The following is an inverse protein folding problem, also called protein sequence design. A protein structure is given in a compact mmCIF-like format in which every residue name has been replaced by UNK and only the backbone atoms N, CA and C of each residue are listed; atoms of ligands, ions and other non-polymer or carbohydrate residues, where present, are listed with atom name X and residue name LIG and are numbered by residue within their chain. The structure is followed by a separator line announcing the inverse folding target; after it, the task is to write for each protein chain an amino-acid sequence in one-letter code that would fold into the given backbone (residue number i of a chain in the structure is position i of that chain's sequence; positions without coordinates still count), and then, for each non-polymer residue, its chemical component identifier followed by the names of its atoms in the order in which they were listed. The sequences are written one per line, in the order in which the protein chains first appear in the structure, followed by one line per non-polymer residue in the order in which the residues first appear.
data_IF_022831886166
#
_entry.id   IF_022831886166
#
_cell.length_a   1.000
_cell.length_b   1.000
_cell.length_c   1.000
_cell.angle_alpha   90.00
_cell.angle_beta   90.00
_cell.angle_gamma   90.00
#
_symmetry.space_group_name_H-M   'P 1'
#
loop_
_entity.id
_entity.type
_entity.pdbx_description
1 polymer ?
#
# COMPACT_ATOMS: atom_id res chain seq x y z
N UNK A 1 -22.55 11.14 -14.19
CA UNK A 1 -21.87 9.83 -13.50
C UNK A 1 -22.08 8.60 -13.08
N UNK A 2 -22.49 7.71 -13.49
CA UNK A 2 -23.02 6.22 -12.38
C UNK A 2 -22.59 6.71 -11.05
N UNK A 3 -23.46 5.81 -10.42
CA UNK A 3 -22.70 6.28 -8.86
C UNK A 3 -21.81 5.55 -8.29
N UNK A 4 -21.17 4.42 -9.52
CA UNK A 4 -20.36 3.42 -9.56
C UNK A 4 -19.05 4.20 -10.02
N UNK A 5 -19.15 5.34 -11.12
CA UNK A 5 -17.77 5.59 -11.11
C UNK A 5 -17.11 6.75 -10.37
N UNK A 6 -18.26 7.28 -9.36
CA UNK A 6 -17.88 8.14 -8.39
C UNK A 6 -16.71 7.68 -7.14
N UNK A 7 -17.67 6.17 -6.95
CA UNK A 7 -16.85 5.59 -5.70
C UNK A 7 -15.67 4.81 -6.21
N UNK A 8 -15.83 4.31 -7.57
CA UNK A 8 -13.83 3.89 -7.75
C UNK A 8 -13.09 5.33 -7.67
N UNK A 9 -13.48 6.72 -7.91
CA UNK A 9 -12.53 7.79 -8.21
C UNK A 9 -12.55 7.90 -6.98
N UNK A 10 -13.12 8.07 -5.89
CA UNK A 10 -12.86 8.42 -4.37
C UNK A 10 -11.86 7.24 -3.55
N UNK A 11 -12.17 5.79 -4.09
CA UNK A 11 -11.21 4.94 -3.81
C UNK A 11 -9.80 5.48 -4.13
N UNK A 12 -9.52 5.54 -5.51
CA UNK A 12 -8.41 5.64 -6.09
C UNK A 12 -7.56 7.32 -5.66
N UNK A 13 -8.58 8.51 -5.31
CA UNK A 13 -8.25 9.30 -4.60
C UNK A 13 -7.66 9.53 -3.12
N UNK A 14 -8.39 8.21 -2.42
CA UNK A 14 -8.30 8.43 -1.36
C UNK A 14 -6.63 6.99 -0.95
N UNK A 15 -6.24 6.40 -1.78
CA UNK A 15 -5.45 5.51 -1.56
C UNK A 15 -4.03 6.50 -2.49
N UNK A 16 -4.61 7.11 -3.27
CA UNK A 16 -3.05 8.55 -3.59
C UNK A 16 -2.71 9.77 -2.61
N UNK A 17 -3.78 9.66 -1.68
CA UNK A 17 -3.82 10.53 -0.71
C UNK A 17 -3.21 10.26 0.24
N UNK A 18 -3.28 8.98 0.96
CA UNK A 18 -2.30 8.54 1.82
C UNK A 18 -1.55 7.98 1.34
N UNK A 19 -1.23 7.47 0.54
CA UNK A 19 0.29 6.92 0.14
C UNK A 19 1.37 8.42 0.51
N UNK A 20 0.30 9.52 -0.16
CA UNK A 20 1.57 10.62 -0.25
C UNK A 20 1.55 11.27 1.48
N UNK A 21 0.52 11.29 2.27
CA UNK A 21 0.30 10.93 3.80
C UNK A 21 1.57 10.21 4.25
N UNK A 22 1.62 9.37 4.13
CA UNK A 22 2.73 8.01 4.52
C UNK A 22 4.00 8.31 4.43
N UNK A 23 4.43 9.56 3.64
CA UNK A 23 5.50 10.71 3.80
C UNK A 23 6.32 10.99 5.17
N UNK A 24 5.31 11.17 5.72
CA UNK A 24 5.69 11.62 6.83
C UNK A 24 4.81 11.24 7.82
N UNK A 25 6.74 11.28 9.12
CA UNK A 25 6.04 10.17 10.22
C UNK A 25 5.45 10.60 10.85
N UNK A 26 5.07 12.00 11.04
CA UNK A 26 3.88 12.23 12.14
C UNK A 26 2.71 11.55 11.31
N UNK A 27 2.40 11.00 10.19
CA UNK A 27 0.81 10.48 10.11
C UNK A 27 0.75 9.41 10.32
N UNK A 28 1.82 8.34 11.05
CA UNK A 28 1.90 7.09 10.42
C UNK A 28 0.94 6.28 11.79
N UNK A 29 1.08 7.29 12.71
CA UNK A 29 0.39 6.72 14.20
C UNK A 29 -1.16 6.47 13.77
N UNK A 30 -1.62 7.50 13.22
CA UNK A 30 -3.58 7.49 12.52
C UNK A 30 -3.35 7.05 11.48
N UNK A 31 -2.49 7.06 9.93
CA UNK A 31 -2.72 5.53 9.32
C UNK A 31 -2.80 4.53 9.70
N UNK A 32 -2.23 3.94 10.72
CA UNK A 32 -1.38 2.13 10.94
C UNK A 32 -2.62 2.09 12.33
N UNK A 33 -3.42 3.03 12.68
CA UNK A 33 -4.57 3.02 13.87
C UNK A 33 -5.77 2.16 12.73
N UNK A 34 -6.95 1.82 13.78
CA UNK A 34 -8.13 1.52 12.89
C UNK A 34 -8.02 1.11 11.16
N UNK A 35 -7.80 -0.07 11.66
CA UNK A 35 -8.15 -0.98 10.34
C UNK A 35 -7.07 -1.23 9.37
N UNK A 36 -6.37 -0.83 9.13
CA UNK A 36 -4.49 -0.43 8.18
C UNK A 36 -4.69 -1.91 7.33
N UNK A 37 -4.60 -3.08 8.48
CA UNK A 37 -4.59 -4.53 7.87
C UNK A 37 -5.41 -4.63 6.41
N UNK A 38 -7.00 -4.53 6.83
CA UNK A 38 -8.24 -4.34 5.97
C UNK A 38 -8.08 -3.10 4.69
N UNK A 39 -7.71 -1.80 5.02
CA UNK A 39 -7.31 -0.86 4.07
C UNK A 39 -6.30 -1.35 3.41
N UNK A 40 -5.09 -2.06 3.52
CA UNK A 40 -3.62 -2.60 2.77
C UNK A 40 -3.95 -3.64 1.77
N UNK A 41 -4.98 -4.85 2.52
CA UNK A 41 -5.56 -5.75 1.87
C UNK A 41 -6.02 -5.41 0.58
N UNK A 42 -7.38 -4.64 0.97
CA UNK A 42 -8.24 -3.89 -0.07
C UNK A 42 -7.86 -3.44 -1.15
N UNK A 43 -6.62 -2.38 -1.13
CA UNK A 43 -6.21 -1.85 -2.10
C UNK A 43 -5.24 -2.55 -3.16
N UNK A 44 -4.23 -3.85 -2.26
CA UNK A 44 -3.48 -4.53 -3.42
C UNK A 44 -4.24 -5.45 -3.94
N UNK A 45 -5.59 -6.01 -3.46
CA UNK A 45 -6.43 -7.04 -4.04
C UNK A 45 -7.47 -6.06 -4.92
N UNK A 46 -7.39 -4.91 -5.31
CA UNK A 46 -8.61 -4.00 -6.40
C UNK A 46 -8.11 -4.44 -7.86
N UNK A 47 -9.06 -4.20 -8.69
CA UNK A 47 -8.72 -5.15 -10.17
C UNK A 47 -7.91 -3.46 -10.77
N UNK A 48 -8.49 -2.06 -9.93
CA UNK A 48 -8.05 -0.96 -10.37
C UNK A 48 -5.99 -0.55 -10.67
N UNK A 49 -5.54 -0.90 -11.53
CA UNK A 49 -3.97 -0.26 -11.17
C UNK A 49 -3.49 0.17 -10.67
N UNK A 50 -4.23 1.57 -10.79
CA UNK A 50 -3.70 2.81 -10.26
C UNK A 50 -4.27 2.64 -8.68
N UNK A 51 -5.21 2.25 -8.13
CA UNK A 51 -5.37 1.85 -6.66
C UNK A 51 -4.11 0.90 -6.10
N UNK A 52 -4.11 -0.21 -6.91
CA UNK A 52 -3.12 -1.44 -6.68
C UNK A 52 -1.63 -0.67 -6.59
N UNK A 53 -1.31 0.57 -7.32
CA UNK A 53 0.14 0.63 -7.68
C UNK A 53 0.02 1.81 -6.10
N UNK A 54 -1.28 2.81 -5.75
CA UNK A 54 -0.73 3.50 -4.47
C UNK A 54 -1.04 2.90 -3.49
N UNK A 55 -1.56 1.82 -3.61
CA UNK A 55 -1.49 0.49 -2.20
C UNK A 55 -0.11 0.21 -2.70
N UNK A 56 0.99 -0.09 -3.04
CA UNK A 56 1.96 -0.59 -2.93
C UNK A 56 3.18 0.68 -2.37
N UNK A 57 2.98 1.61 -2.99
CA UNK A 57 3.34 2.92 -2.82
C UNK A 57 3.15 3.05 -1.33
N UNK A 58 2.11 3.20 -1.09
CA UNK A 58 1.41 3.50 0.47
C UNK A 58 2.39 2.77 1.60
N UNK A 59 2.40 1.13 1.18
CA UNK A 59 3.21 0.36 2.46
C UNK A 59 4.76 0.55 1.80
N UNK A 60 5.12 1.21 0.93
CA UNK A 60 7.00 0.91 0.70
C UNK A 60 6.94 2.46 1.89
N UNK A 61 6.42 3.58 1.54
CA UNK A 61 6.55 5.14 2.17
C UNK A 61 6.39 4.66 4.06
N UNK A 62 5.42 4.02 4.29
CA UNK A 62 4.88 3.38 6.30
C UNK A 62 6.78 3.11 6.23
N UNK A 63 7.22 2.15 5.51
CA UNK A 63 8.60 1.18 5.21
C UNK A 63 9.53 2.20 5.51
N UNK A 64 9.76 2.82 4.67
CA UNK A 64 11.00 3.89 4.33
C UNK A 64 11.03 4.78 5.50
N UNK A 65 9.91 6.05 5.53
CA UNK A 65 9.95 6.73 6.44
C UNK A 65 9.46 6.45 7.65
N UNK A 66 9.17 4.87 8.29
CA UNK A 66 8.55 4.80 9.29
C UNK A 66 9.25 4.36 10.71
N UNK A 67 8.75 4.58 11.77
CA UNK A 67 9.12 3.98 12.85
C UNK A 67 9.49 2.20 12.74
N UNK A 68 10.48 1.86 13.38
CA UNK A 68 10.38 -0.05 13.48
C UNK A 68 9.18 -0.31 14.09
N UNK A 69 8.08 0.32 15.00
CA UNK A 69 6.63 0.01 15.37
C UNK A 69 6.07 -0.02 13.87
N UNK A 70 6.04 1.09 12.74
CA UNK A 70 5.19 1.27 11.85
C UNK A 70 5.57 0.25 10.80
N UNK A 71 7.04 0.07 10.96
CA UNK A 71 7.60 -1.44 9.76
C UNK A 71 7.14 -2.52 10.45
N UNK A 72 6.73 -2.63 11.66
CA UNK A 72 6.57 -3.66 12.31
C UNK A 72 4.94 -4.33 11.81
N UNK A 73 4.22 -3.29 12.13
CA UNK A 73 2.09 -3.07 11.46
C UNK A 73 2.46 -3.41 10.14
N UNK A 74 3.30 -2.55 9.08
CA UNK A 74 3.34 -3.06 7.76
C UNK A 74 3.50 -4.80 7.23
N UNK A 75 4.75 -4.73 7.90
CA UNK A 75 5.10 -6.73 7.82
C UNK A 75 3.94 -7.34 8.20
N UNK A 76 3.44 -7.20 9.27
CA UNK A 76 2.24 -8.27 9.70
C UNK A 76 0.81 -7.72 8.89
N UNK A 77 0.72 -6.65 8.38
CA UNK A 77 -0.46 -6.38 7.45
C UNK A 77 -0.89 -6.70 6.24
N UNK A 78 0.60 -6.68 5.24
CA UNK A 78 0.36 -6.58 4.16
C UNK A 78 0.30 -8.02 3.57
N UNK A 79 -0.31 -8.51 3.03
CA UNK A 79 -0.77 -9.83 2.25
C UNK A 79 0.48 -10.20 1.07
N UNK A 80 1.67 -10.90 1.60
CA UNK A 80 2.97 -11.03 0.99
C UNK A 80 2.96 -12.31 -0.22
N UNK A 81 1.45 -13.22 -0.24
CA UNK A 81 1.41 -13.84 -1.12
C UNK A 81 0.52 -12.66 -2.71
N UNK A 82 0.18 -11.54 -2.46
CA UNK A 82 -0.56 -10.95 -3.32
C UNK A 82 0.41 -10.03 -3.69
N UNK A 83 1.52 -9.32 -2.89
CA UNK A 83 2.35 -8.55 -3.01
C UNK A 83 3.89 -9.68 -3.93
N UNK A 84 4.32 -10.80 -3.78
CA UNK A 84 4.90 -11.53 -4.70
C UNK A 84 4.56 -12.13 -6.42
N UNK A 85 3.25 -12.41 -6.07
CA UNK A 85 2.32 -12.11 -7.70
C UNK A 85 2.06 -10.92 -8.22
N UNK A 86 2.04 -9.41 -7.54
CA UNK A 86 2.33 -8.35 -8.66
C UNK A 86 3.53 -8.04 -8.93
N UNK A 87 4.64 -8.79 -8.32
CA UNK A 87 6.10 -8.79 -9.14
C UNK A 87 5.96 -9.28 -10.43
N UNK A 88 5.43 -9.99 -10.94
CA UNK A 88 5.12 -10.79 -12.05
C UNK A 88 3.91 -9.43 -13.11
N UNK A 89 3.44 -8.14 -12.23
CA UNK A 89 2.70 -7.60 -13.48
C UNK A 89 3.04 -7.33 -14.56
N UNK A 90 2.69 -6.74 -15.70
CA UNK A 90 2.85 -6.42 -17.01
C UNK A 90 3.75 -4.75 -16.86
N UNK A 91 2.72 -4.19 -15.88
CA UNK A 91 3.14 -2.81 -15.49
C UNK A 91 4.50 -2.67 -14.73
N UNK A 92 5.57 -2.57 -15.56
CA UNK A 92 6.82 -2.50 -15.23
C UNK A 92 6.94 -1.70 -13.06
N UNK A 93 6.22 -0.85 -13.10
CA UNK A 93 6.05 0.26 -12.04
C UNK A 93 5.47 -0.67 -10.73
N UNK A 94 4.75 -1.31 -11.16
CA UNK A 94 3.79 -2.33 -10.31
C UNK A 94 5.24 -2.97 -10.03
N UNK A 95 5.21 -3.93 -10.66
CA UNK A 95 6.55 -5.08 -10.38
C UNK A 95 7.47 -4.77 -9.87
N UNK A 96 8.37 -3.44 -10.16
CA UNK A 96 9.48 -3.02 -9.47
C UNK A 96 9.12 -2.45 -8.02
N UNK A 97 7.66 -1.81 -7.95
CA UNK A 97 7.81 -1.35 -6.65
C UNK A 97 7.11 -2.27 -5.48
N UNK A 98 6.42 -3.58 -6.29
CA UNK A 98 6.03 -4.90 -5.43
C UNK A 98 7.68 -6.06 -5.18
N UNK A 99 8.72 -5.59 -6.16
CA UNK A 99 9.73 -6.71 -6.23
C UNK A 99 10.41 -5.85 -4.37
N UNK A 100 10.31 -4.43 -4.29
CA UNK A 100 11.22 -3.49 -3.63
C UNK A 100 10.53 -3.53 -2.20
N UNK A 101 8.76 -3.94 -2.28
CA UNK A 101 8.24 -3.85 -1.19
C UNK A 101 8.69 -5.42 -0.64
N UNK A 102 8.66 -6.34 -0.95
CA UNK A 102 8.60 -8.03 -0.84
C UNK A 102 10.21 -8.05 -0.45
N UNK A 103 11.49 -7.37 -0.81
CA UNK A 103 12.44 -7.70 -0.77
C UNK A 103 12.87 -6.54 0.91
N UNK A 104 12.40 -5.95 0.75
CA UNK A 104 11.86 -4.60 2.28
C UNK A 104 11.28 -5.81 3.74
N UNK A 105 10.40 -5.89 3.40
CA UNK A 105 9.98 -6.73 4.37
C UNK A 105 10.55 -7.63 5.10
N UNK A 106 11.28 -8.36 4.17
CA UNK A 106 12.43 -9.76 4.71
C UNK A 106 13.39 -9.10 5.34
N UNK A 107 13.96 -7.94 5.46
CA UNK A 107 15.30 -7.00 6.09
C UNK A 107 14.50 -6.54 7.91
N UNK A 108 13.21 -6.52 7.63
CA UNK A 108 12.49 -5.87 9.09
C UNK A 108 12.26 -7.43 10.11
N UNK A 109 13.36 -6.99 11.39
CA UNK A 109 13.31 -8.53 12.03
C UNK A 109 12.14 -8.28 13.00
#
# INVERSE_FOLDING_TARGET
MSQYGSDLEIVRLSAIALSMLAESEQNHTDIITGGFPNIISRFLTYENIKVIYSGLTLALNLIYFGSEQTKQKVKQAAPLNIVRQLTQSRYQNDAMTAQLLDEWIQFIS
#
